data_IF_254559292283
#
_entry.id   IF_254559292283
#
_cell.length_a   1.000
_cell.length_b   1.000
_cell.length_c   1.000
_cell.angle_alpha   90.00
_cell.angle_beta   90.00
_cell.angle_gamma   90.00
#
_symmetry.space_group_name_H-M   'P 1'
#
loop_
_entity.id
_entity.type
_entity.pdbx_description
1 polymer ?
#
# COMPACT_ATOMS: atom_id res chain seq x y z
N UNK A 1 2.41 -17.23 2.80
CA UNK A 1 2.01 -17.44 1.68
C UNK A 1 3.51 -17.77 0.57
N UNK A 2 3.94 -18.57 0.37
CA UNK A 2 4.93 -19.11 -0.45
C UNK A 2 5.24 -18.03 -1.35
N UNK A 3 4.20 -17.72 -2.50
CA UNK A 3 4.59 -17.51 -4.10
C UNK A 3 4.06 -15.85 -3.58
N UNK A 4 3.84 -15.47 -2.95
CA UNK A 4 3.27 -13.95 -2.37
C UNK A 4 4.82 -13.39 -2.37
N UNK A 5 4.79 -12.02 -3.28
CA UNK A 5 6.07 -11.34 -3.00
C UNK A 5 6.44 -10.48 -1.66
N UNK A 6 5.03 -9.65 -1.35
CA UNK A 6 4.41 -8.82 -0.46
C UNK A 6 4.80 -10.04 1.09
N UNK A 7 4.40 -10.96 1.29
CA UNK A 7 4.35 -11.91 2.07
C UNK A 7 5.61 -12.18 2.59
N UNK A 8 6.69 -12.39 1.39
CA UNK A 8 7.92 -12.44 1.63
C UNK A 8 8.61 -10.92 2.38
N UNK A 9 8.63 -9.91 1.88
CA UNK A 9 8.77 -8.84 2.10
C UNK A 9 8.50 -8.68 3.55
N UNK A 10 7.49 -8.71 3.87
CA UNK A 10 7.19 -8.72 5.32
C UNK A 10 7.94 -9.36 5.97
N UNK A 11 8.05 -11.04 5.50
CA UNK A 11 8.49 -11.49 6.53
C UNK A 11 10.48 -11.82 6.23
N UNK A 12 10.93 -10.16 5.78
CA UNK A 12 12.31 -10.26 5.65
C UNK A 12 13.08 -10.74 4.55
N UNK A 13 12.35 -11.46 3.65
CA UNK A 13 12.81 -12.47 3.04
C UNK A 13 13.59 -11.99 1.68
N UNK A 14 12.64 -11.13 1.01
CA UNK A 14 13.31 -10.19 0.13
C UNK A 14 13.47 -8.76 0.73
N UNK A 15 14.29 -8.07 0.68
CA UNK A 15 14.39 -6.57 0.71
C UNK A 15 13.27 -5.26 0.55
N UNK A 16 13.33 -4.55 0.63
CA UNK A 16 13.06 -3.45 0.05
C UNK A 16 12.68 -2.18 0.88
N UNK A 17 12.63 -1.00 0.80
CA UNK A 17 12.83 0.34 1.41
C UNK A 17 11.78 0.63 2.19
N UNK A 18 11.67 0.12 3.41
CA UNK A 18 10.85 0.25 4.31
C UNK A 18 10.90 1.81 5.25
N UNK A 19 9.65 2.67 4.79
CA UNK A 19 9.39 4.18 5.43
C UNK A 19 8.87 3.77 6.85
N UNK A 20 7.85 2.35 7.03
CA UNK A 20 7.01 2.55 8.01
C UNK A 20 6.45 1.40 8.34
N UNK A 21 6.70 0.67 9.83
CA UNK A 21 6.15 -0.74 9.91
C UNK A 21 5.96 -0.67 11.19
N UNK A 22 4.65 -1.59 11.50
CA UNK A 22 3.78 -2.02 12.82
C UNK A 22 3.87 -3.24 12.64
N UNK A 23 2.71 -3.75 14.14
CA UNK A 23 2.51 -4.81 13.75
C UNK A 23 0.89 -5.58 12.94
N UNK A 24 0.35 -4.36 12.28
CA UNK A 24 -0.64 -4.31 11.33
C UNK A 24 -0.28 -4.00 9.79
N UNK A 25 0.87 -3.58 9.56
CA UNK A 25 1.22 -3.12 8.39
C UNK A 25 2.82 -2.83 8.03
N UNK A 26 2.98 -2.89 6.94
CA UNK A 26 4.70 -1.84 6.30
C UNK A 26 4.21 -1.37 5.07
N UNK A 27 5.00 0.14 5.23
CA UNK A 27 4.89 1.06 4.17
C UNK A 27 6.45 1.10 3.68
N UNK A 28 6.65 0.57 2.16
CA UNK A 28 7.47 0.52 1.53
C UNK A 28 7.31 1.42 0.25
N UNK A 29 8.49 1.93 -0.62
CA UNK A 29 8.76 2.18 -1.71
C UNK A 29 8.31 1.98 -2.97
N UNK A 30 7.71 2.02 -3.42
CA UNK A 30 7.18 1.18 -5.23
C UNK A 30 8.87 1.44 -5.92
N UNK A 31 9.32 -0.09 -6.32
CA UNK A 31 10.24 0.05 -6.98
C UNK A 31 10.06 1.01 -8.63
N UNK A 32 9.13 0.64 -8.90
CA UNK A 32 8.87 1.16 -10.29
C UNK A 32 7.64 2.57 -10.42
N UNK A 33 8.11 3.40 -9.57
CA UNK A 33 7.08 4.66 -9.35
C UNK A 33 6.13 5.32 -10.40
N UNK A 34 4.88 5.54 -10.13
CA UNK A 34 4.11 6.18 -11.42
C UNK A 34 3.78 7.25 -10.89
N UNK A 35 4.32 8.02 -9.76
CA UNK A 35 4.39 9.55 -9.26
C UNK A 35 6.12 9.94 -8.66
N UNK A 36 6.30 11.43 -8.26
CA UNK A 36 7.40 11.35 -7.86
C UNK A 36 7.47 10.74 -6.62
N UNK A 37 6.34 10.79 -5.46
CA UNK A 37 6.56 9.59 -4.24
C UNK A 37 5.28 9.06 -4.57
N UNK A 38 6.10 7.48 -4.39
CA UNK A 38 4.75 6.45 -4.76
C UNK A 38 5.48 5.60 -3.38
N UNK A 39 4.60 5.38 -3.23
CA UNK A 39 4.90 4.20 -1.96
C UNK A 39 3.57 3.23 -1.66
N UNK A 40 3.67 2.12 -1.39
CA UNK A 40 2.58 1.17 -0.81
C UNK A 40 2.80 0.85 0.64
N UNK A 41 1.27 0.96 1.00
CA UNK A 41 0.89 0.60 2.17
C UNK A 41 0.08 -1.09 2.33
N UNK A 42 0.68 -1.87 3.12
CA UNK A 42 0.38 -2.87 2.82
C UNK A 42 0.45 -3.79 4.08
N UNK A 43 -0.98 -4.22 4.27
CA UNK A 43 -1.48 -4.70 5.60
C UNK A 43 -0.77 -6.31 5.70
N UNK A 44 -0.11 -6.57 6.91
CA UNK A 44 0.56 -7.98 7.49
C UNK A 44 -0.59 -9.19 6.98
N UNK A 45 -1.58 -9.14 7.13
CA UNK A 45 -2.46 -10.51 6.71
C UNK A 45 -2.43 -10.23 5.49
N UNK A 46 -2.47 -11.73 4.83
CA UNK A 46 -2.76 -12.34 3.27
C UNK A 46 -4.19 -11.85 2.63
N UNK A 47 -4.58 -11.32 2.21
CA UNK A 47 -5.41 -11.74 1.73
C UNK A 47 -5.74 -10.33 0.07
N UNK A 48 -6.48 -10.83 -1.14
CA UNK A 48 -6.54 -10.77 -2.20
C UNK A 48 -7.54 -8.98 -2.18
N UNK A 49 -8.72 -9.23 -1.91
CA UNK A 49 -9.53 -8.18 -2.09
C UNK A 49 -10.19 -7.92 -0.80
N UNK A 50 -10.75 -6.40 -1.36
CA UNK A 50 -11.72 -5.62 -0.19
C UNK A 50 -12.79 -6.88 0.24
N UNK A 51 -13.69 -7.89 -1.16
CA UNK A 51 -14.34 -8.72 -0.56
C UNK A 51 -14.20 -9.91 -0.04
N UNK A 52 -12.85 -10.39 0.26
CA UNK A 52 -12.56 -11.59 0.84
C UNK A 52 -12.13 -11.27 2.36
N UNK A 53 -12.03 -9.55 2.83
CA UNK A 53 -11.74 -9.64 3.79
C UNK A 53 -12.39 -10.13 4.87
N UNK A 54 -11.68 -10.56 6.25
CA UNK A 54 -12.50 -10.83 7.09
C UNK A 54 -12.73 -9.85 8.14
N UNK A 55 -13.32 -9.33 9.19
CA UNK A 55 -13.56 -8.50 10.33
C UNK A 55 -12.48 -8.47 10.64
N UNK A 56 -11.66 -9.32 11.04
CA UNK A 56 -9.82 -9.08 11.59
C UNK A 56 -9.00 -8.00 10.78
N UNK A 57 -9.42 -8.37 9.46
CA UNK A 57 -8.61 -7.87 8.33
C UNK A 57 -9.00 -6.63 8.06
N UNK A 58 -10.37 -6.53 8.01
CA UNK A 58 -11.14 -4.68 8.16
C UNK A 58 -10.50 -3.48 9.19
N UNK A 59 -10.37 -4.14 10.11
CA UNK A 59 -9.62 -3.44 10.79
C UNK A 59 -8.26 -3.17 10.66
N UNK A 60 -7.54 -3.96 9.91
CA UNK A 60 -6.02 -3.57 9.23
C UNK A 60 -6.03 -2.57 8.14
N UNK A 61 -6.94 -2.53 7.70
CA UNK A 61 -7.49 -1.73 6.53
C UNK A 61 -7.34 -0.35 7.16
N UNK A 62 -8.27 -0.41 7.99
CA UNK A 62 -8.62 1.02 8.88
C UNK A 62 -7.55 1.70 9.40
N UNK A 63 -6.65 0.47 10.23
CA UNK A 63 -5.73 0.76 10.52
C UNK A 63 -4.76 1.91 9.81
N UNK A 64 -4.48 1.15 8.59
CA UNK A 64 -3.73 1.64 7.15
C UNK A 64 -4.42 3.40 6.94
N UNK A 65 -5.66 3.55 7.03
CA UNK A 65 -5.91 4.64 6.74
C UNK A 65 -6.05 5.84 7.39
N UNK A 66 -6.37 5.36 8.94
CA UNK A 66 -5.70 6.17 9.84
C UNK A 66 -4.13 6.97 9.78
N UNK A 67 -3.03 5.77 9.83
CA UNK A 67 -1.62 5.99 9.82
C UNK A 67 -1.26 6.43 8.69
N UNK A 68 -1.65 6.64 7.65
CA UNK A 68 -1.18 7.16 6.15
C UNK A 68 -1.18 9.11 6.58
N UNK A 69 -2.32 9.60 7.03
CA UNK A 69 -2.49 11.07 7.26
C UNK A 69 -1.78 11.13 8.54
N UNK A 70 -1.05 10.53 9.42
CA UNK A 70 -0.05 10.86 10.59
C UNK A 70 1.45 10.85 9.97
N UNK A 71 1.59 10.34 8.66
CA UNK A 71 3.11 10.21 8.43
C UNK A 71 3.11 11.10 6.89
N UNK A 72 2.23 12.40 6.62
CA UNK A 72 2.24 13.14 5.47
C UNK A 72 3.71 14.04 5.47
N UNK A 73 4.36 14.31 6.49
CA UNK A 73 5.78 14.84 6.42
C UNK A 73 6.82 14.16 6.15
N UNK A 74 6.59 12.38 6.46
CA UNK A 74 8.22 11.77 6.36
C UNK A 74 7.32 11.23 5.23
N UNK A 75 6.46 11.32 4.10
CA UNK A 75 6.05 10.73 3.11
C UNK A 75 5.83 11.66 2.14
N UNK A 76 5.89 12.79 2.58
CA UNK A 76 5.58 14.14 1.15
C UNK A 76 4.35 14.45 1.10
N UNK A 77 3.31 14.13 1.40
CA UNK A 77 1.90 14.33 1.46
C UNK A 77 1.15 15.47 1.60
N UNK A 78 2.24 16.19 1.94
CA UNK A 78 1.77 17.17 2.61
C UNK A 78 0.79 18.57 1.97
N UNK A 79 1.20 18.31 0.49
CA UNK A 79 0.15 19.18 -0.36
C UNK A 79 -0.46 18.60 -1.20
N UNK A 80 -0.97 17.05 -0.46
CA UNK A 80 -2.10 16.40 -0.93
C UNK A 80 -1.45 15.19 -1.77
N UNK A 81 -2.48 13.78 -1.60
CA UNK A 81 -1.84 12.67 -2.04
C UNK A 81 -3.06 11.97 -2.90
N UNK A 82 -3.41 11.19 -3.13
CA UNK A 82 -3.94 9.92 -4.19
C UNK A 82 -3.63 8.88 -3.49
N UNK A 83 -4.62 7.91 -2.69
CA UNK A 83 -4.93 6.69 -2.56
C UNK A 83 -5.64 5.78 -3.70
N UNK A 84 -5.11 4.54 -4.09
CA UNK A 84 -5.09 3.76 -5.14
C UNK A 84 -5.49 2.31 -4.22
N UNK A 85 -6.72 1.44 -4.51
CA UNK A 85 -6.48 0.00 -3.99
C UNK A 85 -7.34 -0.23 -5.61
N UNK A 86 -6.33 -0.93 -6.07
CA UNK A 86 -6.64 -1.54 -7.84
C UNK A 86 -7.02 -3.33 -6.84
N UNK A 87 -8.31 -3.16 -7.51
CA UNK A 87 -9.22 -4.89 -7.16
C UNK A 87 -9.33 -5.44 -8.12
N UNK A 88 -8.87 -7.09 -8.70
CA UNK A 88 -8.76 -7.54 -9.71
C UNK A 88 -8.25 -7.20 -11.09
N UNK A 89 -8.41 -8.02 -12.24
CA UNK A 89 -7.58 -7.78 -13.17
C UNK A 89 -7.84 -6.38 -14.39
N UNK A 90 -9.00 -6.20 -14.05
CA UNK A 90 -9.62 -5.28 -14.63
C UNK A 90 -8.48 -3.93 -13.89
N UNK A 91 -8.39 -3.71 -12.99
CA UNK A 91 -7.73 -2.59 -12.38
C UNK A 91 -6.52 -2.74 -12.39
N UNK A 92 -5.93 -4.03 -13.17
CA UNK A 92 -4.66 -3.69 -13.44
C UNK A 92 -3.68 -4.04 -11.58
N UNK A 93 -4.72 -5.09 -10.70
CA UNK A 93 -3.77 -5.83 -9.63
C UNK A 93 -2.94 -6.88 -10.12
N UNK A 94 -1.50 -6.49 -9.92
CA UNK A 94 -0.51 -7.99 -10.21
C UNK A 94 0.12 -8.59 -8.87
N UNK A 95 0.13 -7.87 -7.82
CA UNK A 95 0.19 -8.76 -6.90
C UNK A 95 -0.93 -8.78 -6.02
N UNK A 96 -1.29 -9.79 -6.06
CA UNK A 96 -2.58 -10.53 -5.14
C UNK A 96 -2.24 -10.62 -3.38
N UNK A 97 -1.93 -9.72 -2.76
CA UNK A 97 -2.21 -9.30 -1.53
C UNK A 97 -2.43 -8.18 -1.43
N UNK A 98 -3.93 -7.33 -0.76
CA UNK A 98 -4.40 -6.46 -0.52
C UNK A 98 -3.06 -5.29 -0.49
N UNK A 99 -2.83 -3.97 -0.89
CA UNK A 99 -2.32 -2.93 -1.16
C UNK A 99 -2.70 -1.66 -1.44
N UNK A 100 -2.06 -0.42 -0.48
CA UNK A 100 -3.16 0.66 -0.79
C UNK A 100 -1.74 1.61 -1.82
N UNK A 101 -1.64 2.08 -3.03
CA UNK A 101 -0.56 2.51 -3.43
C UNK A 101 -1.32 3.98 -2.58
N UNK A 102 0.09 4.76 -2.28
CA UNK A 102 0.38 6.06 -2.01
C UNK A 102 1.21 7.08 -3.10
N UNK A 103 -0.01 8.28 -3.75
CA UNK A 103 1.07 8.65 -4.54
C UNK A 103 0.70 10.37 -4.47
N UNK A 104 2.29 10.98 -4.72
CA UNK A 104 2.00 12.43 -4.48
C UNK A 104 3.56 13.06 -4.85
N UNK A 105 3.54 14.34 -4.46
CA UNK A 105 5.19 14.68 -4.74
C UNK A 105 4.89 15.83 -6.73
N UNK A 106 3.34 15.94 -6.66
CA UNK A 106 3.37 16.58 -8.02
C UNK A 106 1.99 16.33 -8.52
N UNK A 107 1.68 17.26 -9.46
CA UNK A 107 0.26 17.93 -9.46
C UNK A 107 -0.68 16.50 -10.29
N UNK A 108 -1.57 15.77 -10.11
CA UNK A 108 -1.76 14.72 -10.57
C UNK A 108 -3.48 14.82 -11.27
N UNK A 109 -3.74 14.58 -12.53
CA UNK A 109 -5.04 14.77 -13.39
C UNK A 109 -6.23 14.44 -12.40
N UNK A 110 -7.63 14.05 -13.47
CA UNK A 110 -8.76 13.15 -12.55
C UNK A 110 -8.21 12.38 -12.85
N UNK A 111 -7.64 11.84 -14.59
CA UNK A 111 -7.15 10.48 -14.81
C UNK A 111 -7.12 9.38 -13.73
N UNK A 112 -7.77 8.07 -13.72
CA UNK A 112 -6.75 7.07 -12.76
C UNK A 112 -5.76 7.06 -12.92
N UNK A 113 -5.22 6.31 -11.84
CA UNK A 113 -3.64 5.88 -12.70
C UNK A 113 -3.56 4.52 -12.83
#
# INVERSE_FOLDING_TARGET
MKDCLFCKIIAGEIPATKMYEDDDMIIIKDIDPKAKNHFLCIPKSHFKLLADMTEEQSQMVRKCLLKIPTLQKELGLENGYRLVINQGDDAGQTVFHLHIHILSGQKMGWTPA
#
